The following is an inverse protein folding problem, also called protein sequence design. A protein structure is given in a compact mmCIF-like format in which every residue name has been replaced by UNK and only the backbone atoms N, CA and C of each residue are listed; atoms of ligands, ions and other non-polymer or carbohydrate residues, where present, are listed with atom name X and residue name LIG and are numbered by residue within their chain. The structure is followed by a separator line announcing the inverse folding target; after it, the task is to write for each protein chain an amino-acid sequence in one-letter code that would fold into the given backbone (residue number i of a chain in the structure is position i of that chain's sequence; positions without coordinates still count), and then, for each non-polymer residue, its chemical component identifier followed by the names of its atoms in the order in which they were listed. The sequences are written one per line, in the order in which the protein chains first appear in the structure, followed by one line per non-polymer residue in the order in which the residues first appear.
data_IF_156780020330
#
_entry.id   IF_156780020330
#
_cell.length_a   1.000
_cell.length_b   1.000
_cell.length_c   1.000
_cell.angle_alpha   90.00
_cell.angle_beta   90.00
_cell.angle_gamma   90.00
#
_symmetry.space_group_name_H-M   'P 1'
#
loop_
_entity.id
_entity.type
_entity.pdbx_description
1 polymer ?
#
# COMPACT_ATOMS: atom_id res chain seq x y z
N UNK A 1 -4.02 -39.30 23.13
CA UNK A 1 -3.85 -38.09 22.87
C UNK A 1 -3.67 -37.81 21.71
N UNK A 2 -4.30 -37.68 20.63
CA UNK A 2 -3.15 -37.37 19.19
C UNK A 2 -3.85 -35.92 19.33
N UNK A 3 -2.34 -35.07 19.00
CA UNK A 3 -2.27 -34.09 18.52
C UNK A 3 -1.97 -33.90 17.10
N UNK A 4 -2.99 -33.48 16.25
CA UNK A 4 -2.39 -33.46 15.53
C UNK A 4 -1.87 -31.92 14.90
N UNK A 5 -0.75 -32.62 14.68
CA UNK A 5 0.30 -31.15 14.06
C UNK A 5 0.10 -30.92 12.71
N UNK A 6 -0.69 -30.40 12.66
CA UNK A 6 -0.83 -29.89 10.77
C UNK A 6 0.80 -29.88 10.20
N UNK A 7 0.94 -30.43 9.41
CA UNK A 7 2.50 -30.49 8.56
C UNK A 7 2.85 -28.87 8.44
N UNK A 8 3.95 -28.49 8.70
CA UNK A 8 4.68 -27.41 8.39
C UNK A 8 4.17 -26.92 6.95
N UNK A 9 4.68 -27.75 6.10
CA UNK A 9 4.33 -27.44 4.95
C UNK A 9 2.77 -26.53 4.15
N UNK A 10 1.86 -26.89 5.29
CA UNK A 10 0.43 -26.45 5.04
C UNK A 10 0.28 -24.99 5.94
N UNK A 11 1.45 -24.57 6.91
CA UNK A 11 1.21 -23.61 7.38
C UNK A 11 2.22 -22.15 6.40
N UNK A 12 1.16 -21.01 5.50
CA UNK A 12 1.87 -20.23 5.30
C UNK A 12 2.61 -19.77 6.45
N UNK A 13 4.06 -19.23 6.27
CA UNK A 13 4.41 -18.18 7.41
C UNK A 13 4.23 -16.53 7.08
N UNK A 14 3.84 -15.97 8.18
CA UNK A 14 2.70 -14.79 7.35
C UNK A 14 4.01 -13.46 8.64
N UNK A 15 4.65 -12.97 7.79
CA UNK A 15 5.42 -11.68 8.09
C UNK A 15 4.32 -10.39 8.41
N UNK A 16 4.99 -9.91 9.62
CA UNK A 16 3.99 -8.26 10.09
C UNK A 16 4.75 -7.37 9.59
N UNK A 17 4.06 -6.21 8.80
CA UNK A 17 4.69 -5.06 8.65
C UNK A 17 3.79 -4.38 9.20
N UNK A 18 4.60 -3.01 9.96
CA UNK A 18 3.76 -2.34 11.02
C UNK A 18 3.49 -1.13 9.92
N UNK A 19 2.44 -0.44 10.05
CA UNK A 19 1.68 0.63 9.32
C UNK A 19 0.23 1.56 10.08
N UNK A 20 0.62 2.52 9.67
CA UNK A 20 -0.68 3.15 9.89
C UNK A 20 -1.98 3.43 8.49
N UNK A 21 -3.19 2.68 8.97
CA UNK A 21 -4.00 2.76 8.07
C UNK A 21 -5.15 3.94 8.55
N UNK A 22 -5.19 4.84 7.36
CA UNK A 22 -6.51 6.01 7.17
C UNK A 22 -7.82 5.56 6.70
N UNK A 23 -8.79 5.67 7.63
CA UNK A 23 -9.99 5.07 6.48
C UNK A 23 -11.06 6.03 5.80
N UNK A 24 -11.75 6.39 5.15
CA UNK A 24 -12.28 7.22 4.69
C UNK A 24 -13.70 7.85 5.76
N UNK A 25 -13.54 7.07 7.04
CA UNK A 25 -14.41 7.19 8.34
C UNK A 25 -13.56 8.59 9.16
N UNK A 26 -12.33 8.97 8.58
CA UNK A 26 -11.51 9.58 9.59
C UNK A 26 -10.51 8.96 10.17
N UNK A 27 -11.00 7.72 10.78
CA UNK A 27 -9.82 7.28 11.51
C UNK A 27 -8.89 6.90 10.96
N UNK A 28 -7.75 6.63 11.62
CA UNK A 28 -6.07 6.00 11.47
C UNK A 28 -6.17 5.46 12.86
N UNK A 29 -5.42 4.16 12.48
CA UNK A 29 -5.05 3.13 13.01
C UNK A 29 -4.02 2.83 12.62
N UNK A 30 -2.86 2.51 13.98
CA UNK A 30 -1.46 2.08 14.15
C UNK A 30 -1.77 0.40 14.18
N UNK A 31 -1.15 -0.46 13.85
CA UNK A 31 -1.21 -1.72 13.99
C UNK A 31 -0.16 -2.47 12.70
N UNK A 32 -0.15 -3.78 12.27
CA UNK A 32 0.09 -4.23 11.20
C UNK A 32 -0.51 -5.14 10.60
N UNK A 33 -0.27 -5.36 9.02
CA UNK A 33 -0.31 -6.27 8.48
C UNK A 33 0.20 -7.46 8.36
N UNK A 34 -0.71 -8.80 7.93
CA UNK A 34 -0.11 -10.17 7.55
C UNK A 34 0.49 -10.33 6.40
N UNK A 35 1.63 -10.74 6.15
CA UNK A 35 2.28 -10.40 5.02
C UNK A 35 2.67 -12.20 4.87
N UNK A 36 2.00 -12.11 3.54
CA UNK A 36 3.27 -13.99 3.09
C UNK A 36 4.41 -13.76 2.77
N UNK A 37 5.54 -14.65 3.30
CA UNK A 37 6.89 -14.87 2.97
C UNK A 37 6.80 -14.86 1.79
N UNK A 38 6.17 -15.24 0.57
CA UNK A 38 6.17 -15.36 -0.61
C UNK A 38 4.94 -14.38 -1.39
N UNK A 39 5.47 -13.90 -2.53
CA UNK A 39 4.20 -13.43 -3.49
C UNK A 39 4.17 -14.42 -4.85
N UNK A 40 2.56 -13.86 -5.26
CA UNK A 40 2.25 -15.01 -6.10
C UNK A 40 2.15 -14.06 -7.47
N UNK A 41 2.74 -12.74 -7.10
CA UNK A 41 2.82 -11.48 -8.31
C UNK A 41 4.01 -11.09 -8.85
N UNK A 42 5.36 -11.39 -8.03
CA UNK A 42 6.46 -11.34 -8.10
C UNK A 42 7.14 -12.16 -7.13
N UNK A 43 8.68 -11.87 -8.01
CA UNK A 43 9.52 -12.88 -6.74
C UNK A 43 10.13 -11.83 -5.75
N UNK A 44 10.09 -12.57 -4.62
CA UNK A 44 9.95 -12.13 -3.40
C UNK A 44 8.76 -12.06 -2.01
N UNK A 45 9.34 -11.53 -1.17
CA UNK A 45 7.87 -11.90 -0.15
C UNK A 45 6.61 -10.35 -0.63
N UNK A 46 5.24 -10.90 -0.69
CA UNK A 46 4.37 -10.15 -0.21
C UNK A 46 4.76 -8.62 0.03
N UNK A 47 4.23 -7.62 -1.06
CA UNK A 47 4.00 -6.30 0.25
C UNK A 47 2.85 -5.79 0.47
N UNK A 48 2.43 -5.02 1.36
CA UNK A 48 1.61 -4.60 1.66
C UNK A 48 0.47 -3.72 0.07
N UNK A 49 0.91 -3.44 -0.97
CA UNK A 49 0.34 -3.23 -1.91
C UNK A 49 -0.06 -4.23 -2.63
N UNK A 50 0.41 -5.27 -2.84
CA UNK A 50 0.33 -6.56 -3.18
C UNK A 50 -0.65 -7.57 -2.59
N UNK A 51 -1.07 -7.52 -1.14
CA UNK A 51 -2.20 -7.90 -0.61
C UNK A 51 -3.34 -6.63 -0.67
N UNK A 52 -3.29 -5.59 -0.61
CA UNK A 52 -4.64 -4.60 -1.18
C UNK A 52 -5.00 -4.65 -2.85
N UNK A 53 -4.35 -4.99 -3.58
CA UNK A 53 -4.38 -5.15 -4.96
C UNK A 53 -4.68 -6.71 -5.46
N UNK A 54 -4.12 -7.53 -4.01
CA UNK A 54 -4.81 -9.13 -4.85
C UNK A 54 -6.48 -9.32 -5.29
N UNK A 55 -7.56 -8.87 -4.03
CA UNK A 55 -8.40 -9.06 -4.33
C UNK A 55 -9.58 -7.52 -3.59
N UNK A 56 -10.98 -8.13 -3.93
CA UNK A 56 -11.53 -7.10 -3.29
C UNK A 56 -12.43 -7.41 -1.84
N UNK A 57 -13.00 -6.83 -1.14
CA UNK A 57 -13.53 -6.79 -0.42
C UNK A 57 -12.86 -6.58 1.04
N UNK A 58 -13.03 -7.50 2.21
CA UNK A 58 -12.15 -7.42 3.36
C UNK A 58 -10.89 -7.43 3.45
N UNK A 59 -9.68 -7.09 4.22
CA UNK A 59 -8.48 -8.18 4.75
C UNK A 59 -8.12 -7.45 6.56
N UNK A 60 -7.51 -8.80 7.01
CA UNK A 60 -7.28 -8.81 8.54
C UNK A 60 -6.02 -7.46 8.94
N UNK A 61 -6.27 -6.60 9.82
CA UNK A 61 -5.34 -5.72 10.39
C UNK A 61 -5.41 -5.33 11.51
N UNK A 62 -4.28 -6.04 12.56
CA UNK A 62 -4.06 -6.10 13.81
C UNK A 62 -4.13 -4.54 14.19
N UNK A 63 -4.83 -4.02 15.10
CA UNK A 63 -5.13 -3.13 15.40
C UNK A 63 -3.97 -2.64 17.05
N UNK A 64 -3.06 -1.90 16.40
CA UNK A 64 -2.43 -1.70 17.97
C UNK A 64 -2.90 -0.67 18.93
N UNK A 65 -3.50 -0.61 20.11
CA UNK A 65 -4.31 0.78 20.62
C UNK A 65 -4.15 0.72 22.29
N UNK A 66 -4.66 1.95 22.52
CA UNK A 66 -4.37 1.56 23.95
C UNK A 66 -4.95 1.01 25.21
N UNK A 67 -5.84 0.42 24.35
CA UNK A 67 -7.05 -0.93 25.16
C UNK A 67 -6.17 -2.58 24.75
N UNK A 68 -5.19 -1.84 24.30
CA UNK A 68 -4.23 -3.35 23.54
C UNK A 68 -4.53 -3.74 22.17
N UNK A 69 -4.22 -4.90 21.42
CA UNK A 69 -4.44 -5.65 20.59
C UNK A 69 -5.29 -6.16 19.86
N UNK A 70 -5.96 -5.84 18.65
CA UNK A 70 -7.39 -7.00 18.44
C UNK A 70 -7.15 -6.66 16.71
N UNK A 71 -8.22 -7.96 16.51
CA UNK A 71 -7.99 -7.83 15.42
C UNK A 71 -9.00 -7.12 14.31
N UNK A 72 -9.04 -6.39 13.21
CA UNK A 72 -10.25 -5.46 12.54
C UNK A 72 -10.09 -6.30 11.26
N UNK A 73 -11.19 -6.47 10.88
CA UNK A 73 -11.31 -6.73 9.04
C UNK A 73 -11.84 -5.51 8.56
N UNK A 74 -10.83 -4.62 8.00
CA UNK A 74 -11.15 -3.57 7.02
C UNK A 74 -11.99 -3.63 5.57
N UNK A 75 -12.72 -3.25 5.24
CA UNK A 75 -12.82 -3.08 3.70
C UNK A 75 -11.74 -2.35 2.47
N UNK A 76 -11.31 -3.15 2.10
CA UNK A 76 -9.92 -2.28 0.79
C UNK A 76 -10.92 -0.97 0.40
N UNK A 77 -11.95 -1.06 -0.57
CA UNK A 77 -12.71 -0.01 -0.36
C UNK A 77 -12.98 1.37 0.38
N UNK A 78 -12.77 1.34 1.52
CA UNK A 78 -12.73 2.32 2.55
C UNK A 78 -11.22 2.83 2.68
N UNK A 79 -10.19 2.09 2.57
CA UNK A 79 -8.88 2.69 2.94
C UNK A 79 -8.73 3.66 1.82
N UNK A 80 -8.17 5.10 2.45
CA UNK A 80 -7.83 6.00 1.86
C UNK A 80 -6.30 6.09 1.94
N UNK A 81 -5.29 5.76 2.03
CA UNK A 81 -4.05 5.56 3.11
C UNK A 81 -3.23 4.74 3.76
N UNK A 82 -2.20 4.29 3.52
CA UNK A 82 -1.49 3.55 4.21
C UNK A 82 -0.23 4.07 4.62
N UNK A 83 0.22 4.61 5.65
CA UNK A 83 1.55 4.60 5.94
C UNK A 83 2.42 3.47 6.15
N UNK A 84 3.62 3.13 4.96
CA UNK A 84 4.51 2.03 5.32
C UNK A 84 5.67 2.61 6.61
N UNK A 85 5.90 1.87 7.61
CA UNK A 85 7.22 1.82 8.70
C UNK A 85 8.29 1.09 7.72
N UNK A 86 8.37 0.73 6.29
CA UNK A 86 9.52 0.52 5.60
C UNK A 86 8.97 0.83 4.14
N UNK A 87 10.30 1.41 3.52
CA UNK A 87 10.06 1.51 2.48
C UNK A 87 9.94 0.03 1.58
N UNK A 88 8.58 -0.49 1.00
CA UNK A 88 8.96 -1.26 0.08
C UNK A 88 8.45 -1.20 -1.75
N UNK A 89 8.69 0.57 -1.74
CA UNK A 89 8.38 0.48 -3.55
C UNK A 89 9.43 0.83 -3.92
N UNK A 90 11.03 0.71 -3.36
CA UNK A 90 12.11 0.16 -3.97
C UNK A 90 12.56 -1.16 -4.53
N UNK A 91 11.08 -2.00 -4.21
CA UNK A 91 11.20 -3.22 -4.51
C UNK A 91 10.53 -4.04 -5.70
N UNK A 92 10.04 -2.45 -6.27
CA UNK A 92 9.10 -3.11 -7.89
C UNK A 92 10.29 -2.93 -8.76
N UNK A 93 9.98 -4.41 -9.72
CA UNK A 93 10.69 -4.44 -10.84
C UNK A 93 10.97 -3.34 -11.83
N UNK A 94 12.04 -3.00 -12.51
CA UNK A 94 11.97 -1.22 -12.56
C UNK A 94 12.31 -0.15 -12.04
N UNK A 95 11.80 -0.41 -10.69
CA UNK A 95 12.05 0.78 -9.62
C UNK A 95 13.34 1.98 -10.69
N UNK A 96 14.52 1.70 -10.69
CA UNK A 96 15.37 2.36 -10.91
C UNK A 96 15.74 3.15 -12.18
N UNK A 97 14.49 2.58 -13.12
CA UNK A 97 14.26 3.17 -14.21
C UNK A 97 13.33 3.40 -14.85
N UNK A 98 12.15 3.69 -13.69
CA UNK A 98 11.24 4.47 -13.47
C UNK A 98 11.04 5.90 -13.64
N UNK A 99 9.93 6.55 -14.42
CA UNK A 99 10.21 8.33 -14.53
C UNK A 99 9.68 8.22 -13.52
N UNK A 100 10.31 9.60 -12.89
CA UNK A 100 9.84 10.38 -11.68
C UNK A 100 9.03 11.12 -11.93
N UNK A 101 7.66 11.42 -11.23
CA UNK A 101 7.18 12.77 -11.33
C UNK A 101 6.48 13.09 -10.18
N UNK A 102 7.07 14.31 -9.37
CA UNK A 102 6.35 14.89 -8.42
C UNK A 102 5.21 15.72 -8.75
N UNK A 103 4.34 14.72 -7.37
CA UNK A 103 2.80 15.30 -7.68
C UNK A 103 2.27 15.18 -6.16
N UNK A 104 1.29 16.61 -6.28
CA UNK A 104 0.45 17.43 -5.31
C UNK A 104 -0.90 16.24 -5.05
N UNK A 105 -1.21 15.25 -4.27
CA UNK A 105 -2.26 14.17 -4.83
C UNK A 105 -3.61 14.85 -3.14
N UNK A 106 -4.57 15.22 -3.67
CA UNK A 106 -5.89 15.46 -2.35
C UNK A 106 -6.87 14.35 -2.73
N UNK A 107 -7.04 13.89 -1.76
CA UNK A 107 -7.43 12.56 -0.99
C UNK A 107 -9.03 13.50 -0.68
N UNK A 108 -9.85 12.17 -0.67
CA UNK A 108 -11.05 12.64 -0.42
C UNK A 108 -11.88 13.00 1.03
N UNK A 109 -10.72 12.88 2.08
CA UNK A 109 -11.22 12.97 3.72
C UNK A 109 -10.02 14.46 3.23
N UNK A 110 -9.57 15.36 2.46
CA UNK A 110 -9.39 16.79 2.24
C UNK A 110 -7.78 16.23 3.17
N UNK A 111 -7.30 15.42 2.70
CA UNK A 111 -5.52 15.36 3.23
C UNK A 111 -4.94 15.81 1.60
N UNK A 112 -3.90 16.19 1.73
CA UNK A 112 -2.92 16.29 0.57
C UNK A 112 -1.64 15.38 0.86
N UNK A 113 -1.33 14.95 -0.17
CA UNK A 113 -0.07 14.15 -0.18
C UNK A 113 0.54 14.76 -1.05
N UNK A 114 1.83 15.38 -1.01
CA UNK A 114 2.99 15.68 -2.07
C UNK A 114 4.02 14.41 -2.21
N UNK A 115 4.38 14.12 -3.12
CA UNK A 115 5.80 12.93 -3.38
C UNK A 115 5.84 12.92 -4.74
N UNK A 116 7.04 11.74 -4.64
CA UNK A 116 7.26 11.37 -5.83
C UNK A 116 6.27 10.02 -6.29
N UNK A 117 5.59 10.02 -7.39
CA UNK A 117 5.00 8.80 -8.24
C UNK A 117 6.14 8.11 -9.02
N UNK A 118 6.12 7.31 -9.50
CA UNK A 118 7.01 6.33 -10.49
C UNK A 118 5.76 5.49 -11.88
N UNK A 119 6.29 6.31 -12.89
CA UNK A 119 5.60 5.64 -13.95
C UNK A 119 6.41 4.54 -14.74
N UNK A 120 5.99 3.58 -14.43
CA UNK A 120 6.07 2.07 -15.23
C UNK A 120 6.23 2.06 -16.59
N UNK A 121 6.33 3.20 -17.23
CA UNK A 121 5.80 3.38 -18.68
C UNK A 121 6.86 3.75 -19.95
N UNK A 122 7.00 3.05 -21.01
CA UNK A 122 7.98 3.52 -21.91
C UNK A 122 7.93 5.22 -22.42
N UNK A 123 9.02 5.48 -22.61
CA UNK A 123 9.22 7.27 -23.07
C UNK A 123 7.99 7.29 -24.13
N UNK A 124 7.41 8.39 -23.97
CA UNK A 124 6.39 9.15 -24.27
C UNK A 124 4.83 8.61 -23.55
N UNK A 125 5.24 7.41 -22.71
CA UNK A 125 3.68 7.21 -22.03
C UNK A 125 4.07 7.07 -20.26
N UNK A 126 5.01 8.35 -19.77
CA UNK A 126 5.53 8.73 -18.47
C UNK A 126 5.21 9.91 -17.48
N UNK A 127 4.06 10.31 -18.33
CA UNK A 127 3.29 11.60 -17.57
C UNK A 127 2.44 11.06 -16.48
N UNK A 128 1.92 11.94 -15.65
CA UNK A 128 1.80 11.81 -14.42
C UNK A 128 0.15 11.01 -14.60
N UNK A 129 -0.53 12.06 -15.73
CA UNK A 129 -2.11 11.31 -16.56
C UNK A 129 -1.68 9.15 -16.27
N UNK A 130 -0.78 9.72 -17.19
CA UNK A 130 -0.34 8.03 -17.52
C UNK A 130 -0.12 7.30 -15.67
N UNK A 131 0.57 7.87 -14.67
CA UNK A 131 0.18 6.64 -13.76
C UNK A 131 -1.38 6.88 -13.36
N UNK A 132 -2.37 7.86 -13.47
CA UNK A 132 -3.74 7.67 -13.01
C UNK A 132 -4.56 6.77 -13.62
N UNK A 133 -3.41 6.01 -15.46
CA UNK A 133 -4.19 4.80 -16.02
C UNK A 133 -3.86 3.63 -15.69
N UNK A 134 -2.83 3.34 -14.83
CA UNK A 134 -2.11 1.98 -14.40
C UNK A 134 -3.33 1.30 -13.67
N UNK A 135 -3.35 -0.03 -13.57
CA UNK A 135 -4.32 -0.74 -13.23
C UNK A 135 -4.56 -1.25 -11.83
N UNK A 136 -3.45 -1.49 -11.21
CA UNK A 136 -3.26 -0.93 -9.45
C UNK A 136 -4.34 -0.22 -8.90
N UNK A 137 -5.03 -0.06 -8.14
CA UNK A 137 -5.64 0.39 -7.32
C UNK A 137 -5.24 1.29 -6.50
N UNK A 138 -4.80 0.39 -5.44
CA UNK A 138 -3.44 1.31 -4.42
C UNK A 138 -2.03 1.26 -5.17
N UNK A 139 -1.55 2.53 -4.98
CA UNK A 139 -0.12 2.73 -5.16
C UNK A 139 0.83 3.55 -4.41
N UNK A 140 2.11 3.65 -4.73
CA UNK A 140 2.50 4.19 -4.02
C UNK A 140 3.31 5.38 -4.04
N UNK A 141 3.10 6.46 -3.02
CA UNK A 141 3.77 7.35 -3.42
C UNK A 141 4.66 8.20 -2.34
N UNK A 142 5.88 8.29 -2.27
CA UNK A 142 7.51 8.66 -1.76
C UNK A 142 7.47 9.88 -1.14
N UNK A 143 6.74 10.14 -0.40
CA UNK A 143 6.94 11.31 0.68
C UNK A 143 8.92 11.33 1.29
N UNK A 144 9.01 12.63 1.76
CA UNK A 144 10.51 12.77 2.03
C UNK A 144 10.55 11.91 3.35
N UNK A 145 9.80 11.60 3.80
CA UNK A 145 9.41 11.02 5.51
C UNK A 145 8.84 9.86 5.56
N UNK A 146 8.27 8.78 4.60
CA UNK A 146 7.68 7.87 4.16
C UNK A 146 7.47 7.40 2.96
N UNK A 147 6.63 5.84 3.00
CA UNK A 147 6.63 5.29 1.96
C UNK A 147 4.80 5.30 2.08
N UNK A 148 4.13 5.75 0.98
CA UNK A 148 2.31 5.75 1.35
C UNK A 148 2.07 5.06 0.25
N UNK A 149 1.01 4.11 0.49
CA UNK A 149 -0.23 3.58 0.05
C UNK A 149 -1.00 4.61 -0.63
N UNK A 150 -1.66 4.58 -2.08
CA UNK A 150 -2.59 5.69 -1.63
C UNK A 150 -3.67 4.51 -2.62
N UNK A 151 -4.93 4.64 -2.49
CA UNK A 151 -5.75 4.21 -3.10
C UNK A 151 -6.67 5.12 -4.20
N UNK A 152 -6.52 4.63 -5.65
CA UNK A 152 -6.70 5.41 -6.53
C UNK A 152 -8.75 5.83 -6.45
N UNK A 153 -9.50 5.24 -5.58
CA UNK A 153 -10.66 5.32 -5.66
C UNK A 153 -10.68 6.58 -4.79
N UNK A 154 -9.85 7.02 -4.09
CA UNK A 154 -10.52 7.73 -3.05
C UNK A 154 -9.28 9.46 -3.15
N UNK A 155 -8.56 9.16 -4.33
CA UNK A 155 -8.35 10.53 -5.11
C UNK A 155 -9.11 10.99 -5.45
N UNK A 156 -9.35 12.66 -5.28
CA UNK A 156 -10.07 13.49 -6.01
C UNK A 156 -9.26 14.48 -6.83
N UNK A 157 -8.25 14.58 -6.96
CA UNK A 157 -7.52 15.42 -7.95
C UNK A 157 -6.02 15.29 -7.67
N UNK A 158 -5.02 14.82 -8.76
CA UNK A 158 -3.37 14.93 -8.66
C UNK A 158 -3.04 15.80 -9.61
N UNK A 159 -2.41 16.90 -9.15
CA UNK A 159 -1.59 17.45 -10.31
C UNK A 159 0.07 17.52 -10.07
N UNK A 160 0.63 17.84 -11.25
CA UNK A 160 2.26 18.01 -11.37
C UNK A 160 2.80 19.22 -10.56
N UNK A 161 3.84 19.23 -9.73
CA UNK A 161 4.38 20.20 -8.74
C UNK A 161 5.94 20.06 -9.16
N UNK A 162 6.35 21.13 -9.11
CA UNK A 162 7.89 21.12 -9.43
C UNK A 162 8.64 20.93 -8.93
N UNK A 163 9.65 20.07 -8.79
CA UNK A 163 10.70 19.50 -8.13
C UNK A 163 11.54 20.51 -7.29
N UNK A 164 12.06 20.45 -6.48
CA UNK A 164 12.68 21.39 -5.75
C UNK A 164 14.12 20.61 -4.85
#
# INVERSE_FOLDING_TARGET
MSTSTVPSEYRVEKRRADAIVTLSSGQSERGCFFLASSSTRHDGPERVADLLNSEHGFFPFEVHDAAGVRTALYHRSHVVTVALAEDEASRDPGYGVARRRFASVLLSNGQRVVGTVRVYRPEGRDRLSDWTRQPETFRYIETGDATIVVNLAHIVEVSEVPER
#
